data_IF_440942242968
#
_entry.id   IF_440942242968
#
_cell.length_a   1.000
_cell.length_b   1.000
_cell.length_c   1.000
_cell.angle_alpha   90.00
_cell.angle_beta   90.00
_cell.angle_gamma   90.00
#
_symmetry.space_group_name_H-M   'P 1'
#
loop_
_entity.id
_entity.type
_entity.pdbx_description
1 polymer ?
#
# COMPACT_ATOMS: atom_id res chain seq x y z
N UNK A 1 17.72 -6.28 30.39
CA UNK A 1 17.01 -7.05 29.44
C UNK A 1 16.90 -8.28 29.02
N UNK A 2 17.61 -9.01 29.84
CA UNK A 2 17.65 -11.01 30.04
C UNK A 2 16.55 -11.12 30.68
N UNK A 3 15.24 -10.90 30.60
CA UNK A 3 13.96 -11.46 31.27
C UNK A 3 13.44 -12.18 30.08
N UNK A 4 14.23 -11.97 29.09
CA UNK A 4 13.19 -12.84 27.15
C UNK A 4 13.58 -13.54 26.93
N UNK A 5 15.16 -14.16 27.25
CA UNK A 5 15.80 -15.75 26.26
C UNK A 5 15.87 -14.98 24.77
N UNK A 6 15.66 -13.37 24.47
CA UNK A 6 16.20 -12.75 22.94
C UNK A 6 17.08 -12.14 23.03
N UNK A 7 17.76 -12.12 21.61
CA UNK A 7 18.73 -10.86 20.74
C UNK A 7 18.00 -10.27 20.14
N UNK A 8 18.11 -9.15 20.21
CA UNK A 8 17.15 -8.07 19.08
C UNK A 8 18.32 -7.77 18.34
N UNK A 9 18.47 -7.53 16.88
CA UNK A 9 19.12 -7.30 15.72
C UNK A 9 18.06 -6.37 15.14
N UNK A 10 18.41 -5.12 15.40
CA UNK A 10 17.38 -3.68 14.58
C UNK A 10 18.19 -3.09 13.47
N UNK A 11 17.90 -3.45 12.57
CA UNK A 11 18.13 -2.62 11.38
C UNK A 11 17.89 -1.37 11.04
N UNK A 12 18.40 -0.24 11.22
CA UNK A 12 17.81 1.44 11.12
C UNK A 12 17.60 1.70 9.89
N UNK A 13 16.02 1.82 9.07
CA UNK A 13 16.16 2.23 7.67
C UNK A 13 16.58 4.22 7.64
N UNK A 14 16.43 4.24 6.24
CA UNK A 14 16.62 6.12 6.28
C UNK A 14 16.08 6.66 7.29
N UNK A 15 16.69 8.03 7.55
CA UNK A 15 16.02 9.11 8.39
C UNK A 15 14.70 9.35 8.05
N UNK A 16 14.16 10.29 6.76
CA UNK A 16 12.95 10.36 5.99
C UNK A 16 12.71 9.86 4.81
N UNK A 17 11.56 9.30 4.82
CA UNK A 17 10.59 9.02 3.60
C UNK A 17 11.13 9.34 2.40
N UNK A 18 11.18 10.55 2.42
CA UNK A 18 11.72 11.78 1.21
C UNK A 18 12.65 11.28 0.55
N UNK A 19 13.97 11.42 1.71
CA UNK A 19 15.17 10.85 1.31
C UNK A 19 15.27 9.55 0.36
N UNK A 20 14.53 8.54 0.58
CA UNK A 20 14.63 7.32 0.41
C UNK A 20 13.76 7.41 -0.79
N UNK A 21 12.32 7.84 -1.14
CA UNK A 21 11.53 8.17 -2.35
C UNK A 21 12.78 8.56 -3.53
N UNK A 22 13.42 9.72 -3.32
CA UNK A 22 14.47 9.89 -4.33
C UNK A 22 16.02 8.93 -4.86
N UNK A 23 15.79 8.34 -3.35
CA UNK A 23 16.77 6.92 -4.25
C UNK A 23 15.99 5.58 -5.05
N UNK A 24 15.18 5.38 -4.97
CA UNK A 24 14.50 4.77 -6.16
C UNK A 24 14.40 4.40 -6.92
N UNK A 25 15.35 4.83 -7.80
CA UNK A 25 16.06 4.37 -9.30
C UNK A 25 17.18 3.23 -9.11
N UNK A 26 16.91 2.27 -8.63
CA UNK A 26 17.40 1.00 -8.76
C UNK A 26 16.74 -0.16 -9.18
N UNK A 27 17.20 -0.89 -10.85
CA UNK A 27 17.10 -1.99 -11.32
C UNK A 27 17.01 -2.93 -10.15
N UNK A 28 15.99 -3.86 -10.48
CA UNK A 28 16.22 -5.23 -9.24
C UNK A 28 17.48 -6.00 -9.84
N UNK A 29 17.84 -6.63 -9.41
CA UNK A 29 19.38 -7.24 -9.43
C UNK A 29 19.42 -8.35 -8.92
N UNK A 30 20.24 -9.47 -9.29
CA UNK A 30 20.43 -11.36 -9.05
C UNK A 30 20.45 -10.96 -7.62
N UNK A 31 20.23 -11.47 -6.20
CA UNK A 31 20.85 -12.30 -5.51
C UNK A 31 21.94 -13.37 -5.40
N UNK A 32 22.34 -13.76 -6.45
CA UNK A 32 23.03 -14.44 -6.97
C UNK A 32 24.39 -14.82 -5.79
N UNK A 33 24.67 -15.82 -4.84
CA UNK A 33 25.38 -16.09 -3.99
C UNK A 33 25.10 -15.41 -2.62
N UNK A 34 23.69 -14.95 -2.76
CA UNK A 34 23.49 -14.28 -1.36
C UNK A 34 21.74 -15.03 -0.69
N UNK A 35 20.66 -15.86 -1.76
CA UNK A 35 19.48 -16.11 -1.91
C UNK A 35 19.68 -17.43 -2.20
N UNK A 36 18.37 -18.47 -2.30
CA UNK A 36 18.37 -19.65 -2.91
C UNK A 36 18.25 -19.55 -4.31
N UNK A 37 17.20 -18.49 -4.57
CA UNK A 37 16.71 -18.29 -6.04
C UNK A 37 17.24 -16.95 -6.83
N UNK A 38 18.05 -17.07 -7.32
CA UNK A 38 18.93 -16.37 -8.07
C UNK A 38 18.21 -15.65 -9.13
N UNK A 39 16.93 -15.90 -9.77
CA UNK A 39 16.07 -15.46 -10.69
C UNK A 39 15.05 -14.58 -9.91
N UNK A 40 14.96 -14.59 -8.26
CA UNK A 40 14.36 -13.59 -7.65
C UNK A 40 14.76 -12.30 -8.00
N UNK A 41 14.64 -11.84 -8.60
CA UNK A 41 15.54 -10.25 -8.31
C UNK A 41 15.06 -9.26 -7.10
N UNK A 42 16.01 -8.84 -6.80
CA UNK A 42 16.00 -8.02 -5.73
C UNK A 42 16.37 -6.47 -5.81
N UNK A 43 15.95 -5.60 -5.22
CA UNK A 43 15.60 -4.42 -5.06
C UNK A 43 17.29 -3.94 -4.81
N UNK A 44 18.08 -3.72 -5.48
CA UNK A 44 19.84 -3.29 -5.71
C UNK A 44 19.85 -2.80 -4.68
N UNK A 45 19.69 -1.48 -4.10
CA UNK A 45 20.63 -0.92 -3.06
C UNK A 45 19.82 -1.80 -1.51
N UNK A 46 19.15 -2.62 -1.23
CA UNK A 46 18.70 -3.20 -0.32
C UNK A 46 19.44 -4.53 -0.20
N UNK A 47 19.42 -5.41 -0.98
CA UNK A 47 20.51 -6.39 -1.25
C UNK A 47 21.74 -5.74 -1.49
N UNK A 48 22.70 -4.80 -1.88
CA UNK A 48 23.72 -4.23 -1.58
C UNK A 48 24.37 -4.17 -0.07
N UNK A 49 23.49 -3.17 0.66
CA UNK A 49 23.24 -3.37 2.20
C UNK A 49 23.41 -4.48 2.46
N UNK A 50 22.62 -5.22 2.43
CA UNK A 50 22.55 -6.46 3.38
C UNK A 50 23.85 -7.16 2.98
N UNK A 51 24.30 -7.70 1.85
CA UNK A 51 25.56 -8.00 1.13
C UNK A 51 27.13 -7.50 2.49
N UNK A 52 26.54 -6.28 2.22
CA UNK A 52 27.73 -5.78 3.03
C UNK A 52 27.90 -5.96 4.75
N UNK A 53 26.41 -6.37 5.15
CA UNK A 53 26.48 -6.40 6.79
C UNK A 53 26.49 -7.59 7.11
N UNK A 54 26.49 -8.90 6.02
CA UNK A 54 27.35 -10.19 6.37
C UNK A 54 28.13 -10.33 7.30
N UNK A 55 29.16 -9.70 7.23
CA UNK A 55 30.40 -9.79 7.91
C UNK A 55 30.23 -8.97 9.08
N UNK A 56 29.98 -7.63 9.64
CA UNK A 56 29.88 -7.30 10.78
C UNK A 56 28.88 -7.85 11.44
N UNK A 57 27.41 -8.36 10.99
CA UNK A 57 26.55 -8.92 11.50
C UNK A 57 27.09 -10.14 12.11
N UNK A 58 27.45 -11.08 11.80
CA UNK A 58 27.82 -12.42 12.01
C UNK A 58 28.77 -12.16 12.98
N UNK A 59 30.29 -11.60 12.75
CA UNK A 59 31.08 -10.64 13.53
C UNK A 59 30.47 -10.46 15.03
N UNK A 60 29.35 -9.42 15.24
CA UNK A 60 28.93 -9.24 16.78
C UNK A 60 28.21 -10.57 16.93
N UNK A 61 26.97 -11.26 16.28
CA UNK A 61 26.84 -12.12 17.22
C UNK A 61 27.40 -13.30 17.26
N UNK A 62 28.57 -13.71 16.58
CA UNK A 62 29.59 -14.59 17.24
C UNK A 62 30.47 -14.41 18.71
N UNK A 63 30.58 -12.97 18.41
CA UNK A 63 30.70 -12.03 19.89
C UNK A 63 30.15 -12.64 20.79
N UNK A 64 28.30 -12.00 21.16
CA UNK A 64 27.57 -12.26 22.31
C UNK A 64 27.57 -13.92 21.68
N UNK A 65 27.44 -14.76 21.57
CA UNK A 65 27.84 -16.10 21.63
C UNK A 65 28.49 -16.59 22.64
N UNK A 66 29.77 -16.18 22.45
CA UNK A 66 31.28 -15.88 23.07
C UNK A 66 31.12 -15.42 24.44
N UNK A 67 30.61 -14.52 24.55
CA UNK A 67 30.40 -13.35 26.34
C UNK A 67 29.79 -14.27 26.96
N UNK A 68 28.64 -15.81 26.41
CA UNK A 68 27.53 -15.82 27.58
C UNK A 68 27.02 -17.14 26.31
N UNK A 69 27.71 -18.05 26.24
CA UNK A 69 27.35 -19.47 25.25
C UNK A 69 26.01 -19.75 26.17
N UNK A 70 25.18 -19.55 26.77
CA UNK A 70 23.62 -19.71 27.25
C UNK A 70 22.87 -18.91 26.49
N UNK A 71 23.27 -18.20 25.66
CA UNK A 71 22.63 -17.41 24.28
C UNK A 71 22.56 -17.92 23.24
N UNK A 72 22.78 -19.55 23.48
CA UNK A 72 22.78 -20.57 21.99
C UNK A 72 21.17 -20.78 22.45
N UNK A 73 21.11 -20.88 23.47
CA UNK A 73 19.30 -20.91 23.88
C UNK A 73 18.06 -20.11 23.67
N UNK A 74 19.18 -19.09 22.88
CA UNK A 74 18.01 -17.73 22.75
C UNK A 74 17.45 -17.74 22.03
N UNK A 75 16.50 -16.81 21.25
CA UNK A 75 15.94 -16.71 20.05
C UNK A 75 16.71 -15.21 18.97
N UNK A 76 16.40 -15.40 18.40
CA UNK A 76 17.50 -14.31 17.22
C UNK A 76 16.24 -13.54 16.81
N UNK A 77 15.88 -12.02 17.21
CA UNK A 77 15.03 -11.22 16.62
C UNK A 77 15.49 -10.81 15.96
N UNK A 78 15.39 -10.67 14.45
CA UNK A 78 16.09 -9.50 13.37
C UNK A 78 14.63 -8.80 13.04
N UNK A 79 14.86 -7.13 13.62
CA UNK A 79 13.45 -7.00 12.83
C UNK A 79 13.97 -4.81 12.50
N UNK A 80 13.24 -4.54 11.84
CA UNK A 80 13.42 -2.81 11.37
C UNK A 80 12.20 -2.46 10.47
N UNK A 81 12.33 -1.12 10.46
CA UNK A 81 11.06 -0.12 10.30
C UNK A 81 11.60 0.51 8.51
N UNK A 82 10.69 0.34 7.75
CA UNK A 82 10.90 1.03 6.41
C UNK A 82 12.08 -0.01 6.27
N UNK A 83 12.82 1.11 5.29
CA UNK A 83 13.87 0.54 4.34
C UNK A 83 14.92 -0.60 5.34
N UNK A 84 15.03 -0.21 6.69
CA UNK A 84 15.53 -1.66 7.31
C UNK A 84 14.75 -2.67 7.65
N UNK A 85 13.69 -2.69 7.62
CA UNK A 85 12.80 -3.84 7.10
C UNK A 85 13.02 -4.46 5.87
N UNK A 86 13.43 -4.05 5.10
CA UNK A 86 13.68 -4.58 3.61
C UNK A 86 15.19 -5.23 4.02
N UNK A 87 15.99 -4.71 4.80
CA UNK A 87 17.18 -5.07 4.44
C UNK A 87 17.44 -6.67 5.25
N UNK A 88 16.47 -5.88 6.71
CA UNK A 88 16.19 -7.35 7.46
C UNK A 88 15.78 -8.47 7.15
N UNK A 89 14.71 -8.28 6.12
CA UNK A 89 13.99 -9.48 5.78
C UNK A 89 15.11 -9.78 4.68
N UNK A 90 15.65 -9.38 4.04
CA UNK A 90 17.11 -10.21 3.26
C UNK A 90 17.90 -10.73 3.96
N UNK A 91 18.13 -10.43 5.19
CA UNK A 91 19.43 -11.22 6.42
C UNK A 91 18.78 -12.32 6.90
N UNK A 92 17.13 -12.16 7.08
CA UNK A 92 16.36 -13.24 7.53
C UNK A 92 16.69 -14.25 6.05
N UNK A 93 16.09 -13.85 5.05
CA UNK A 93 16.41 -14.84 3.67
C UNK A 93 17.69 -15.66 3.91
N UNK A 94 18.24 -14.98 3.91
CA UNK A 94 19.91 -14.86 3.63
C UNK A 94 20.41 -16.34 4.52
N UNK A 95 19.99 -15.83 6.04
CA UNK A 95 19.94 -16.75 7.11
C UNK A 95 19.88 -18.18 6.93
N UNK A 96 18.79 -17.85 6.38
CA UNK A 96 17.92 -18.92 6.10
C UNK A 96 17.81 -20.21 4.80
N UNK A 97 18.77 -19.26 4.19
CA UNK A 97 18.76 -20.13 2.60
C UNK A 97 19.58 -21.14 2.57
N UNK A 98 19.86 -22.40 1.51
CA UNK A 98 20.14 -23.83 1.73
C UNK A 98 20.75 -23.89 0.46
N UNK A 99 21.07 -23.24 -0.39
CA UNK A 99 22.37 -23.39 -1.63
C UNK A 99 23.44 -23.16 -1.05
N UNK A 100 24.69 -24.06 -1.35
CA UNK A 100 25.69 -23.81 -1.37
C UNK A 100 26.51 -22.79 -1.38
N UNK A 101 25.92 -22.29 -2.23
CA UNK A 101 26.07 -20.88 -2.90
C UNK A 101 25.94 -19.78 -2.45
N UNK A 102 24.82 -19.91 -1.41
CA UNK A 102 24.97 -18.87 -0.85
C UNK A 102 25.33 -19.07 1.12
N UNK A 103 26.25 -19.80 0.99
CA UNK A 103 27.19 -20.02 2.27
C UNK A 103 27.74 -19.39 3.15
N UNK A 104 27.81 -18.81 4.20
CA UNK A 104 28.56 -17.22 4.84
C UNK A 104 28.49 -17.44 6.16
N UNK A 105 29.51 -16.65 6.56
CA UNK A 105 29.12 -16.99 8.33
C UNK A 105 28.18 -16.69 8.94
N UNK A 106 27.14 -15.79 8.41
CA UNK A 106 26.00 -15.17 8.99
C UNK A 106 25.02 -16.63 8.90
N UNK A 107 25.09 -17.02 7.80
CA UNK A 107 24.03 -18.42 7.47
C UNK A 107 24.49 -19.61 8.72
N UNK A 108 25.86 -19.98 9.00
CA UNK A 108 26.41 -20.90 9.67
C UNK A 108 25.69 -20.37 11.10
N UNK A 109 25.53 -19.11 11.56
CA UNK A 109 25.14 -19.01 13.05
C UNK A 109 23.56 -19.16 13.05
N UNK A 110 23.08 -19.20 12.00
CA UNK A 110 21.30 -19.82 12.10
C UNK A 110 21.31 -20.99 12.86
N UNK A 111 21.94 -22.20 13.00
CA UNK A 111 21.94 -23.10 13.60
C UNK A 111 22.59 -23.42 15.08
N UNK A 112 22.97 -22.06 15.79
CA UNK A 112 23.56 -21.12 16.97
C UNK A 112 22.42 -20.83 17.79
N UNK A 113 21.31 -20.26 17.32
CA UNK A 113 19.92 -19.71 17.89
C UNK A 113 18.97 -21.06 18.27
N UNK A 114 18.01 -20.69 19.34
CA UNK A 114 16.76 -21.68 20.02
C UNK A 114 15.94 -21.99 18.75
N UNK A 115 16.08 -20.35 17.82
CA UNK A 115 14.84 -19.85 16.72
C UNK A 115 15.12 -18.57 16.14
N UNK A 116 15.11 -18.56 14.83
CA UNK A 116 15.41 -17.12 14.28
C UNK A 116 13.94 -17.00 13.54
N UNK A 117 14.04 -15.38 14.16
CA UNK A 117 12.74 -14.68 13.82
C UNK A 117 12.73 -13.32 13.36
N UNK A 118 12.04 -13.15 12.12
CA UNK A 118 12.23 -12.01 11.52
C UNK A 118 10.87 -11.16 11.57
N UNK A 119 10.94 -9.61 12.27
CA UNK A 119 9.15 -9.16 12.43
C UNK A 119 9.65 -7.48 11.68
N UNK A 120 9.06 -7.24 11.04
CA UNK A 120 9.26 -5.78 9.97
C UNK A 120 7.74 -5.13 10.15
N UNK A 121 8.19 -3.62 9.58
CA UNK A 121 7.12 -2.76 9.83
C UNK A 121 7.41 -1.74 9.13
N UNK A 122 5.80 -1.49 8.09
CA UNK A 122 6.17 -0.57 7.38
C UNK A 122 6.92 -0.92 6.21
N UNK A 123 7.76 -2.30 5.87
CA UNK A 123 8.59 -2.58 4.77
C UNK A 123 8.16 -2.41 3.02
N UNK A 124 8.99 -1.73 2.38
CA UNK A 124 8.90 -1.70 0.96
C UNK A 124 8.77 -3.23 0.47
N UNK A 125 7.84 -3.15 -1.17
CA UNK A 125 8.38 -4.59 -1.35
C UNK A 125 9.92 -4.55 -2.03
N UNK A 126 10.40 -6.05 -1.72
CA UNK A 126 11.97 -6.55 -1.34
C UNK A 126 12.51 -6.96 -3.18
N UNK A 127 11.38 -7.81 -3.56
CA UNK A 127 12.00 -9.17 -4.66
C UNK A 127 10.78 -9.39 -5.26
N UNK A 128 11.37 -10.16 -6.53
CA UNK A 128 9.83 -10.40 -7.82
C UNK A 128 8.97 -10.95 -7.37
N UNK A 129 9.34 -12.13 -6.92
CA UNK A 129 8.34 -13.16 -6.12
C UNK A 129 8.53 -12.81 -4.50
N UNK A 130 7.08 -12.91 -3.45
CA UNK A 130 7.52 -12.81 -2.44
C UNK A 130 8.74 -13.56 -1.41
N UNK A 131 9.67 -13.33 -0.37
CA UNK A 131 10.43 -14.02 0.13
C UNK A 131 9.86 -14.94 1.47
N UNK A 132 9.64 -15.72 1.42
CA UNK A 132 9.06 -16.38 2.47
C UNK A 132 9.64 -17.72 3.34
N UNK A 133 9.03 -17.50 3.97
CA UNK A 133 9.86 -18.49 5.30
C UNK A 133 10.02 -20.10 5.00
N UNK A 134 10.90 -20.66 4.44
CA UNK A 134 11.01 -21.80 3.82
C UNK A 134 9.88 -23.01 4.85
N UNK A 135 9.13 -23.73 4.12
CA UNK A 135 8.45 -24.68 4.27
C UNK A 135 9.04 -25.96 5.14
N UNK A 136 10.47 -26.43 5.79
CA UNK A 136 10.57 -27.00 6.63
C UNK A 136 10.93 -27.57 8.35
N UNK A 137 11.18 -28.79 8.30
CA UNK A 137 10.32 -28.94 10.05
C UNK A 137 11.41 -28.15 11.26
N UNK A 138 12.71 -27.75 10.56
CA UNK A 138 13.63 -27.26 11.66
C UNK A 138 12.99 -25.89 11.49
N UNK A 139 12.39 -25.17 10.30
CA UNK A 139 12.32 -23.61 10.77
C UNK A 139 10.73 -23.94 10.93
N UNK A 140 10.35 -24.43 11.93
CA UNK A 140 8.52 -24.81 11.81
C UNK A 140 7.93 -23.69 13.11
N UNK A 141 8.78 -23.10 13.97
CA UNK A 141 9.12 -22.67 14.99
C UNK A 141 9.54 -21.20 14.74
N UNK A 142 9.47 -21.00 13.63
CA UNK A 142 10.63 -19.41 13.19
C UNK A 142 9.45 -18.33 12.58
N UNK A 143 9.42 -17.48 12.84
CA UNK A 143 8.27 -16.54 12.64
C UNK A 143 8.94 -15.31 11.44
N UNK A 144 8.17 -15.60 10.41
CA UNK A 144 8.65 -14.28 9.47
C UNK A 144 7.25 -13.28 8.79
N UNK A 145 7.32 -12.16 10.09
CA UNK A 145 5.93 -11.36 10.04
C UNK A 145 6.07 -10.06 9.57
N UNK A 146 5.42 -8.96 8.59
CA UNK A 146 5.55 -8.02 8.06
C UNK A 146 4.33 -7.17 8.42
N UNK A 147 4.50 -6.60 8.95
CA UNK A 147 3.18 -5.36 9.77
C UNK A 147 2.87 -4.30 8.91
N UNK A 148 2.08 -3.88 8.16
CA UNK A 148 1.68 -2.65 7.76
C UNK A 148 0.58 -1.88 8.13
N UNK A 149 0.30 -0.85 8.40
CA UNK A 149 -0.45 0.00 8.80
C UNK A 149 -1.68 0.19 7.12
N UNK A 150 -2.60 0.01 7.76
CA UNK A 150 -3.45 0.48 6.44
C UNK A 150 -3.49 2.16 6.12
N UNK A 151 -3.24 2.66 4.88
CA UNK A 151 -3.07 3.39 4.26
C UNK A 151 -1.16 4.27 4.44
N UNK A 152 -0.64 3.45 5.08
CA UNK A 152 1.35 3.41 4.85
C UNK A 152 1.10 3.17 3.37
N UNK A 153 2.08 4.11 2.48
CA UNK A 153 2.14 4.40 1.28
C UNK A 153 3.64 3.18 1.16
N UNK A 154 4.38 3.16 1.82
CA UNK A 154 5.53 2.39 2.01
C UNK A 154 5.22 1.02 1.58
N UNK A 155 4.22 0.34 2.04
CA UNK A 155 4.36 -1.63 1.28
C UNK A 155 3.93 -1.28 0.11
N UNK A 156 3.62 0.04 -0.37
CA UNK A 156 3.25 -0.24 -1.88
C UNK A 156 4.41 0.62 -2.87
N UNK A 157 4.99 1.08 -2.02
CA UNK A 157 5.97 2.24 -2.47
C UNK A 157 7.31 1.74 -3.35
N UNK A 158 6.80 1.48 -4.92
CA UNK A 158 7.81 1.69 -5.90
C UNK A 158 7.93 2.91 -6.55
N UNK A 159 8.53 3.19 -8.13
CA UNK A 159 9.51 4.61 -8.03
C UNK A 159 7.85 5.24 -8.80
N UNK A 160 6.96 4.01 -9.59
CA UNK A 160 6.20 4.77 -10.27
C UNK A 160 4.92 5.04 -9.21
N UNK A 161 4.85 4.17 -8.56
CA UNK A 161 3.58 4.40 -7.51
C UNK A 161 3.76 5.85 -6.47
N UNK A 162 5.03 6.36 -5.80
CA UNK A 162 5.76 7.25 -5.15
C UNK A 162 5.61 8.38 -5.80
N UNK A 163 5.78 8.59 -7.35
CA UNK A 163 5.85 9.51 -8.67
C UNK A 163 4.49 9.99 -8.56
N UNK A 164 3.39 9.02 -9.18
CA UNK A 164 1.82 9.31 -9.13
C UNK A 164 1.20 9.77 -7.64
N UNK A 165 1.53 9.19 -6.58
CA UNK A 165 0.88 9.69 -5.67
C UNK A 165 1.49 10.95 -5.27
N UNK A 166 2.66 11.46 -5.51
CA UNK A 166 3.15 13.20 -5.32
C UNK A 166 2.41 13.75 -6.51
N UNK A 167 2.38 13.12 -7.70
CA UNK A 167 1.55 13.89 -8.56
C UNK A 167 0.63 14.03 -8.19
N UNK A 168 -0.64 12.79 -7.90
CA UNK A 168 -1.65 13.12 -7.19
C UNK A 168 -2.02 13.95 -6.18
N UNK A 169 -1.07 14.14 -5.30
CA UNK A 169 -1.49 15.37 -4.10
C UNK A 169 -1.22 16.33 -4.39
N UNK A 170 -0.32 16.89 -5.60
CA UNK A 170 0.13 18.23 -6.17
C UNK A 170 -1.02 18.43 -7.39
N UNK A 171 -1.70 17.70 -7.57
CA UNK A 171 -2.74 17.87 -8.59
C UNK A 171 -4.19 19.29 -7.78
N UNK A 172 -4.71 19.83 -8.44
CA UNK A 172 -5.39 20.56 -8.16
C UNK A 172 -6.90 19.82 -8.62
N UNK A 173 -7.69 19.95 -7.18
CA UNK A 173 -8.83 19.50 -7.23
C UNK A 173 -9.72 19.77 -8.54
N UNK A 174 -10.78 18.41 -8.96
CA UNK A 174 -11.43 18.25 -9.83
C UNK A 174 -12.24 19.38 -10.02
N UNK A 175 -12.56 19.87 -10.76
CA UNK A 175 -13.22 21.29 -11.13
C UNK A 175 -14.75 20.30 -11.52
N UNK A 176 -15.53 20.22 -10.41
CA UNK A 176 -16.98 20.23 -10.74
C UNK A 176 -17.62 21.20 -11.78
N UNK A 177 -17.61 20.46 -12.34
CA UNK A 177 -18.58 21.16 -14.35
C UNK A 177 -20.00 21.50 -13.57
N UNK A 178 -20.42 22.41 -12.97
CA UNK A 178 -21.83 22.90 -12.71
C UNK A 178 -22.38 22.86 -13.85
N UNK A 179 -23.24 22.04 -14.69
CA UNK A 179 -23.68 22.47 -15.39
C UNK A 179 -25.22 23.32 -15.45
N UNK A 180 -24.51 25.09 -16.06
CA UNK A 180 -25.04 25.94 -15.80
C UNK A 180 -25.47 25.89 -17.38
N UNK A 181 -27.18 25.44 -17.44
CA UNK A 181 -28.49 25.79 -18.44
C UNK A 181 -28.36 27.13 -18.21
N UNK A 182 -27.67 27.62 -19.68
CA UNK A 182 -27.87 28.96 -20.40
C UNK A 182 -29.34 29.23 -20.46
N UNK A 183 -30.53 29.42 -19.67
CA UNK A 183 -31.36 29.90 -20.09
C UNK A 183 -31.34 31.43 -20.35
N UNK A 184 -31.30 31.93 -21.89
CA UNK A 184 -32.11 33.35 -21.72
C UNK A 184 -32.50 33.61 -23.04
N UNK A 185 -34.16 33.44 -23.41
CA UNK A 185 -34.86 33.99 -23.90
C UNK A 185 -34.73 35.63 -24.08
N UNK A 186 -34.83 36.06 -25.39
CA UNK A 186 -34.74 37.34 -25.66
C UNK A 186 -35.44 38.99 -25.05
N UNK A 187 -35.12 39.88 -25.01
CA UNK A 187 -35.46 40.66 -24.99
C UNK A 187 -34.63 41.78 -25.95
N UNK A 188 -35.28 42.88 -26.72
CA UNK A 188 -35.75 44.15 -27.14
C UNK A 188 -34.57 45.10 -26.93
N UNK A 189 -33.38 45.95 -27.65
CA UNK A 189 -33.95 46.96 -28.42
C UNK A 189 -33.14 47.96 -29.11
N UNK A 190 -33.29 48.48 -30.92
CA UNK A 190 -33.30 49.42 -31.34
C UNK A 190 -31.43 49.35 -31.98
N UNK A 191 -31.98 49.60 -33.09
CA UNK A 191 -30.27 50.27 -34.33
C UNK A 191 -30.26 49.57 -35.68
N UNK A 192 -30.69 50.70 -36.68
CA UNK A 192 -31.06 50.41 -38.28
C UNK A 192 -29.95 51.42 -38.80
N UNK A 193 -29.44 51.57 -39.66
CA UNK A 193 -29.73 50.89 -41.12
C UNK A 193 -29.29 50.92 -41.65
N UNK A 194 -29.06 49.69 -43.24
CA UNK A 194 -28.87 50.02 -44.27
C UNK A 194 -29.19 49.44 -45.50
N UNK A 195 -29.81 49.37 -46.81
CA UNK A 195 -30.31 49.50 -47.80
C UNK A 195 -29.74 48.23 -48.52
N UNK A 196 -30.40 47.63 -49.86
CA UNK A 196 -30.79 47.66 -50.85
C UNK A 196 -31.82 46.05 -51.34
N UNK A 197 -32.68 46.11 -51.60
CA UNK A 197 -32.99 46.11 -53.22
C UNK A 197 -33.19 44.83 -54.09
N UNK A 198 -34.52 44.41 -54.27
CA UNK A 198 -34.16 43.13 -55.56
C UNK A 198 -35.75 42.16 -55.08
N UNK A 199 -37.03 42.42 -55.37
CA UNK A 199 -37.70 41.43 -56.44
C UNK A 199 -37.76 39.77 -56.05
N UNK A 200 -39.43 40.02 -56.08
CA UNK A 200 -40.15 39.06 -56.94
C UNK A 200 -39.57 37.15 -56.81
N UNK A 201 -39.81 36.35 -56.55
CA UNK A 201 -41.14 36.20 -57.26
C UNK A 201 -42.27 34.49 -56.17
N UNK A 202 -43.37 34.66 -56.62
CA UNK A 202 -44.94 34.23 -55.60
C UNK A 202 -44.74 32.43 -55.50
N UNK A 203 -46.00 31.79 -55.54
CA UNK A 203 -45.65 30.59 -54.41
C UNK A 203 -46.21 29.18 -55.17
N UNK A 204 -46.14 28.01 -54.78
CA UNK A 204 -47.04 26.87 -54.85
C UNK A 204 -47.89 25.98 -53.50
N UNK A 205 -48.28 26.36 -52.60
CA UNK A 205 -49.72 25.16 -52.64
C UNK A 205 -49.00 24.04 -52.45
N UNK A 206 -50.01 23.01 -51.30
CA UNK A 206 -51.29 22.76 -50.94
C UNK A 206 -51.40 22.47 -49.63
N UNK A 207 -52.74 22.35 -48.87
CA UNK A 207 -53.82 21.87 -48.57
C UNK A 207 -53.12 20.69 -47.62
N UNK A 208 -53.22 20.79 -45.87
CA UNK A 208 -54.79 20.87 -45.47
C UNK A 208 -55.02 19.56 -45.47
N UNK A 209 -55.35 19.11 -44.37
CA UNK A 209 -56.76 18.66 -43.83
C UNK A 209 -56.68 17.94 -42.63
N UNK A 210 -57.17 18.59 -41.88
CA UNK A 210 -57.89 17.77 -40.27
C UNK A 210 -58.69 16.81 -40.73
N UNK A 211 -58.91 15.81 -39.59
CA UNK A 211 -59.72 15.20 -38.27
C UNK A 211 -59.88 14.21 -38.29
N UNK A 212 -60.09 14.33 -36.79
CA UNK A 212 -60.40 13.54 -35.75
C UNK A 212 -61.57 12.56 -35.92
N UNK A 213 -61.24 11.24 -35.11
CA UNK A 213 -61.96 10.32 -34.57
C UNK A 213 -62.08 10.09 -32.71
N UNK A 214 -62.51 9.91 -32.12
CA UNK A 214 -62.82 9.11 -30.31
C UNK A 214 -62.79 7.81 -30.33
N UNK A 215 -62.16 7.34 -29.46
CA UNK A 215 -63.27 6.57 -28.63
C UNK A 215 -61.70 5.98 -27.61
N UNK A 216 -62.37 5.67 -26.23
CA UNK A 216 -62.09 4.85 -24.52
C UNK A 216 -61.01 4.38 -24.76
N UNK A 217 -60.10 4.51 -23.70
CA UNK A 217 -59.97 3.66 -22.41
C UNK A 217 -58.76 2.39 -22.76
N UNK A 218 -57.70 2.60 -22.04
CA UNK A 218 -56.91 1.14 -21.52
C UNK A 218 -56.12 1.82 -20.43
N UNK A 219 -55.89 1.44 -19.12
CA UNK A 219 -55.02 2.10 -18.32
C UNK A 219 -53.96 1.60 -18.57
N UNK A 220 -52.72 2.54 -18.10
CA UNK A 220 -51.66 1.96 -18.02
C UNK A 220 -51.03 3.28 -16.64
N UNK A 221 -50.12 2.28 -15.69
CA UNK A 221 -49.95 2.88 -14.63
C UNK A 221 -48.78 3.83 -15.02
N UNK A 222 -48.70 4.64 -14.24
CA UNK A 222 -47.73 6.09 -13.62
C UNK A 222 -46.30 5.40 -13.26
N UNK A 223 -45.10 4.25 -13.98
CA UNK A 223 -44.35 4.06 -12.98
C UNK A 223 -43.39 5.91 -13.44
N UNK A 224 -43.68 6.37 -12.58
CA UNK A 224 -42.60 7.39 -12.31
C UNK A 224 -41.17 6.86 -12.70
N UNK A 225 -40.36 6.96 -13.99
CA UNK A 225 -39.08 6.96 -13.90
C UNK A 225 -38.50 8.21 -13.71
N UNK A 226 -37.97 7.36 -12.24
CA UNK A 226 -36.45 8.32 -11.63
C UNK A 226 -35.67 8.16 -12.25
N UNK A 227 -35.28 9.41 -13.47
CA UNK A 227 -34.07 9.35 -13.84
C UNK A 227 -32.88 9.00 -12.91
N UNK A 228 -31.95 8.06 -13.08
CA UNK A 228 -30.77 7.93 -12.17
C UNK A 228 -30.03 8.51 -13.03
N UNK A 229 -29.90 9.97 -12.81
CA UNK A 229 -28.86 10.58 -12.74
C UNK A 229 -27.26 9.56 -12.57
N UNK A 230 -27.14 8.93 -13.91
CA UNK A 230 -25.31 8.98 -13.70
C UNK A 230 -24.51 9.95 -13.01
N UNK A 231 -24.02 9.90 -11.73
CA UNK A 231 -23.15 10.56 -10.95
C UNK A 231 -21.89 10.46 -11.94
N UNK A 232 -21.36 11.92 -12.31
CA UNK A 232 -20.99 11.82 -12.96
C UNK A 232 -19.16 11.04 -12.49
N UNK A 233 -18.68 10.30 -13.50
CA UNK A 233 -17.48 9.32 -13.38
C UNK A 233 -16.17 10.29 -13.12
N UNK A 234 -16.05 10.13 -11.13
CA UNK A 234 -15.14 10.79 -10.55
C UNK A 234 -13.89 10.41 -11.32
N UNK A 235 -12.56 11.57 -10.98
CA UNK A 235 -11.45 10.80 -11.40
C UNK A 235 -10.80 9.52 -10.99
N UNK A 236 -10.54 8.77 -11.99
CA UNK A 236 -9.52 7.79 -11.70
C UNK A 236 -8.67 7.39 -11.49
N UNK A 237 -8.08 7.13 -10.31
CA UNK A 237 -6.51 7.32 -10.77
C UNK A 237 -5.79 6.12 -10.73
N UNK A 238 -5.21 5.59 -12.06
CA UNK A 238 -4.72 4.26 -12.85
C UNK A 238 -3.79 3.48 -11.87
N UNK A 239 -3.87 3.22 -10.54
CA UNK A 239 -2.45 2.73 -9.95
C UNK A 239 -1.69 2.02 -10.50
N UNK A 240 -0.19 2.73 -10.43
CA UNK A 240 0.95 1.77 -11.20
C UNK A 240 1.36 0.65 -10.89
N UNK A 241 1.54 -0.03 -11.82
CA UNK A 241 1.61 -1.97 -11.15
C UNK A 241 3.06 -2.08 -10.00
N UNK A 242 2.81 -2.94 -9.13
CA UNK A 242 3.90 -3.35 -7.97
C UNK A 242 4.85 -4.30 -9.03
N UNK A 243 6.19 -4.29 -9.43
CA UNK A 243 6.70 -5.23 -9.52
C UNK A 243 7.80 -6.07 -8.76
N UNK A 244 7.91 -5.07 -7.52
CA UNK A 244 8.57 -6.11 -6.36
C UNK A 244 7.30 -6.65 -5.59
N UNK A 245 7.52 -7.46 -4.29
CA UNK A 245 6.27 -8.06 -3.38
C UNK A 245 6.81 -8.03 -2.02
N UNK A 246 6.04 -7.58 -1.41
CA UNK A 246 6.75 -7.35 0.09
C UNK A 246 7.11 -8.90 0.58
N UNK A 247 7.89 -9.02 1.91
CA UNK A 247 8.57 -10.03 2.17
C UNK A 247 7.54 -10.26 3.53
N UNK A 248 7.79 -12.03 3.72
CA UNK A 248 6.90 -12.30 5.08
C UNK A 248 5.48 -12.85 5.27
N UNK A 249 4.98 -13.25 5.89
CA UNK A 249 3.24 -13.47 5.79
C UNK A 249 3.13 -11.73 6.61
N UNK A 250 2.17 -11.31 5.62
CA UNK A 250 2.15 -9.70 5.90
C UNK A 250 1.00 -9.65 6.79
N UNK A 251 1.15 -8.83 7.70
CA UNK A 251 -0.70 -8.64 8.68
C UNK A 251 -0.67 -6.89 8.85
N UNK A 252 -1.98 -6.93 8.14
CA UNK A 252 -2.65 -5.26 7.66
C UNK A 252 -3.00 -4.89 8.85
N UNK A 253 -2.87 -3.98 9.81
CA UNK A 253 -2.88 -2.95 10.87
C UNK A 253 -4.23 -2.37 10.05
N UNK A 254 -5.79 -2.48 10.97
CA UNK A 254 -6.81 -1.54 10.26
C UNK A 254 -7.70 -1.16 11.48
N UNK A 255 -8.25 -0.01 11.13
CA UNK A 255 -9.44 0.35 12.22
C UNK A 255 -10.39 -0.83 12.18
N UNK A 256 -10.69 -0.48 13.51
CA UNK A 256 -11.74 -2.08 13.88
C UNK A 256 -13.31 -1.25 13.84
N UNK A 257 -13.38 -0.40 13.48
CA UNK A 257 -14.33 0.61 13.11
C UNK A 257 -14.59 0.75 11.35
N UNK A 258 -15.33 -0.23 10.80
CA UNK A 258 -15.57 0.02 9.34
C UNK A 258 -16.11 0.85 9.19
N UNK A 259 -17.17 1.80 9.39
CA UNK A 259 -17.72 2.61 8.85
C UNK A 259 -17.34 3.94 9.71
N UNK A 260 -15.72 4.07 9.91
CA UNK A 260 -14.82 5.49 10.80
C UNK A 260 -14.82 6.41 9.17
N UNK A 261 -15.56 7.65 9.36
CA UNK A 261 -15.32 8.39 8.75
C UNK A 261 -13.78 8.73 8.09
N UNK A 262 -13.86 8.37 6.98
CA UNK A 262 -12.23 9.05 6.42
C UNK A 262 -11.69 10.35 6.39
N UNK A 263 -10.86 11.49 7.55
CA UNK A 263 -10.50 12.57 7.41
C UNK A 263 -9.21 12.86 6.72
N UNK A 264 -8.82 13.75 6.28
CA UNK A 264 -7.75 14.15 5.87
C UNK A 264 -6.93 13.75 7.05
N UNK A 265 -7.17 14.46 8.23
CA UNK A 265 -6.42 14.96 9.29
C UNK A 265 -6.73 14.40 10.77
N UNK A 266 -7.19 13.27 10.95
CA UNK A 266 -7.56 12.37 12.29
C UNK A 266 -6.24 12.50 13.13
N UNK A 267 -6.07 13.36 14.22
CA UNK A 267 -4.73 12.78 14.96
C UNK A 267 -5.07 11.59 15.73
N UNK A 268 -3.66 10.95 16.08
CA UNK A 268 -3.26 9.59 16.65
C UNK A 268 -4.12 8.79 17.37
N UNK A 269 -4.71 9.92 18.65
CA UNK A 269 -5.70 9.30 19.76
C UNK A 269 -6.99 8.97 18.72
N UNK A 270 -7.72 9.82 17.88
CA UNK A 270 -8.81 9.70 17.38
C UNK A 270 -8.55 8.31 16.46
N UNK A 271 -7.56 7.96 15.93
CA UNK A 271 -7.66 6.96 14.89
C UNK A 271 -7.75 5.29 15.91
N UNK A 272 -6.79 5.72 17.38
CA UNK A 272 -7.08 4.10 17.93
C UNK A 272 -8.31 4.07 19.12
N UNK A 273 -8.86 5.31 19.07
CA UNK A 273 -10.63 5.05 19.88
C UNK A 273 -11.22 4.16 18.55
N UNK A 274 -10.98 4.30 17.09
CA UNK A 274 -12.07 3.36 16.45
C UNK A 274 -11.47 2.05 16.19
N UNK A 275 -10.70 1.39 17.77
CA UNK A 275 -10.17 -0.20 17.78
C UNK A 275 -8.95 -0.41 16.57
N UNK A 276 -8.54 -1.31 16.49
CA UNK A 276 -7.45 -1.96 15.78
C UNK A 276 -7.77 -3.29 15.86
N UNK A 277 -7.75 -4.27 14.01
CA UNK A 277 -7.77 -5.34 13.84
C UNK A 277 -6.53 -5.85 13.30
N UNK A 278 -6.19 -6.80 13.11
CA UNK A 278 -4.76 -7.36 12.42
C UNK A 278 -5.33 -8.00 11.48
N UNK A 279 -5.25 -8.55 10.28
CA UNK A 279 -5.41 -9.56 9.34
C UNK A 279 -4.05 -9.78 8.54
N UNK A 280 -4.11 -11.07 8.02
CA UNK A 280 -3.58 -11.62 7.70
C UNK A 280 -3.24 -11.71 5.80
N UNK A 281 -2.92 -10.93 5.01
CA UNK A 281 -3.45 -10.15 3.49
C UNK A 281 -2.41 -11.46 2.42
N UNK A 282 -2.69 -11.40 1.25
CA UNK A 282 -1.41 -11.78 0.53
C UNK A 282 -0.39 -10.99 0.07
N UNK A 283 0.24 -10.99 -0.81
CA UNK A 283 0.99 -9.86 -1.75
C UNK A 283 0.08 -9.54 -2.69
N UNK A 284 -0.78 -10.28 -3.45
CA UNK A 284 -1.93 -9.89 -4.50
C UNK A 284 -2.62 -9.51 -3.94
N UNK A 285 -2.95 -9.32 -2.69
CA UNK A 285 -4.60 -8.09 -2.39
C UNK A 285 -3.17 -6.86 -2.16
N UNK A 286 -2.46 -6.75 -1.86
CA UNK A 286 -1.82 -5.65 -1.86
C UNK A 286 -1.34 -4.76 -2.82
N UNK A 287 -1.33 -5.29 -4.28
CA UNK A 287 -1.19 -4.62 -5.71
C UNK A 287 -1.90 -3.85 -5.98
N UNK A 288 -3.20 -3.77 -5.89
CA UNK A 288 -3.83 -2.80 -5.97
C UNK A 288 -4.56 -1.98 -5.28
N UNK A 289 -3.64 -1.72 -3.72
CA UNK A 289 -4.79 -0.84 -2.52
C UNK A 289 -3.91 0.61 -3.41
N UNK A 290 -4.77 1.37 -2.52
CA UNK A 290 -4.04 2.98 -3.17
C UNK A 290 -4.25 3.27 -1.36
N UNK A 291 -2.92 3.56 -1.15
CA UNK A 291 -2.38 4.35 0.33
C UNK A 291 -1.56 5.61 0.52
N UNK A 292 -1.80 5.96 1.10
CA UNK A 292 -1.02 7.66 0.75
C UNK A 292 -0.68 8.62 1.71
N UNK A 293 -0.91 7.62 3.27
CA UNK A 293 -0.94 8.73 4.19
C UNK A 293 0.37 8.52 5.02
N UNK A 294 1.27 9.38 5.43
CA UNK A 294 2.73 9.54 5.39
C UNK A 294 2.82 9.12 7.30
N UNK A 295 1.91 9.49 7.86
CA UNK A 295 1.33 9.33 8.93
C UNK A 295 0.93 7.55 9.45
N UNK A 296 0.28 7.55 8.79
CA UNK A 296 0.28 5.58 8.82
C UNK A 296 1.41 4.76 8.98
N UNK A 297 3.03 5.73 8.17
CA UNK A 297 3.96 5.06 8.10
C UNK A 297 4.82 5.14 9.38
N UNK A 298 4.47 5.88 10.65
CA UNK A 298 5.51 6.57 11.18
C UNK A 298 5.38 5.16 12.35
N UNK A 299 7.03 5.14 12.58
CA UNK A 299 7.00 3.57 13.77
C UNK A 299 6.14 3.61 15.40
N UNK A 300 6.10 5.46 15.94
CA UNK A 300 5.09 5.15 16.93
C UNK A 300 3.37 4.86 16.62
N UNK A 301 3.23 5.02 15.54
CA UNK A 301 1.57 4.33 15.25
C UNK A 301 1.59 3.06 15.04
N UNK A 302 2.31 2.72 14.37
CA UNK A 302 2.70 1.07 14.51
C UNK A 302 2.74 0.31 15.92
N UNK A 303 3.48 1.03 16.63
CA UNK A 303 3.67 0.75 18.20
C UNK A 303 2.48 0.66 18.89
N UNK A 304 1.59 2.17 18.89
CA UNK A 304 0.32 2.53 19.71
C UNK A 304 -0.74 1.20 19.03
N UNK A 305 -0.87 1.06 17.89
CA UNK A 305 -1.77 -0.10 16.86
C UNK A 305 -1.46 -1.56 17.62
N UNK A 306 -0.09 -1.92 17.70
CA UNK A 306 0.48 -2.89 17.84
C UNK A 306 0.11 -3.37 19.74
N UNK A 307 0.13 -2.18 20.40
CA UNK A 307 0.17 -2.08 22.02
C UNK A 307 -1.76 -2.61 22.48
N UNK A 308 -2.48 -1.61 21.43
CA UNK A 308 -4.12 -1.99 21.60
C UNK A 308 -3.89 -3.39 21.66
N UNK A 309 -3.49 -4.17 20.43
CA UNK A 309 -3.71 -5.64 19.80
C UNK A 309 -3.02 -6.24 20.91
N UNK A 310 -2.02 -5.77 21.55
CA UNK A 310 -1.28 -6.84 22.82
C UNK A 310 -2.24 -7.17 24.23
N UNK A 311 -2.29 -5.81 24.51
CA UNK A 311 -3.54 -5.77 25.73
C UNK A 311 -4.66 -6.47 25.41
N UNK A 312 -5.45 -5.86 24.31
CA UNK A 312 -6.51 -7.03 23.97
C UNK A 312 -6.57 -8.52 24.18
N UNK A 313 -5.60 -9.23 23.65
CA UNK A 313 -5.01 -10.19 23.70
C UNK A 313 -5.46 -11.21 25.03
N UNK A 314 -4.20 -9.98 26.24
CA UNK A 314 -3.69 -10.63 27.58
C UNK A 314 -5.21 -10.56 28.41
N UNK A 315 -6.11 -9.46 28.04
CA UNK A 315 -7.28 -8.98 28.95
C UNK A 315 -8.51 -9.74 27.92
N UNK A 316 -8.36 -10.92 27.47
CA UNK A 316 -9.18 -11.33 27.21
C UNK A 316 -11.07 -10.70 26.73
N UNK A 317 -10.76 -9.21 26.29
CA UNK A 317 -12.03 -8.53 25.54
C UNK A 317 -12.19 -8.96 23.85
N UNK A 318 -11.51 -10.16 23.66
CA UNK A 318 -11.39 -10.41 22.03
C UNK A 318 -12.15 -12.06 21.81
N UNK A 319 -13.76 -11.48 22.02
CA UNK A 319 -14.41 -12.53 21.71
C UNK A 319 -16.05 -11.82 21.82
#
# INVERSE_FOLDING_TARGET
MDHMDTIVFAVRGTATFMDWAVNLNTEPTSPAGFLDDDGNLCHAGFLAVARRMIGPVASRLRQLLEENPRRASYSLLITGHSAGGAIASLLYAHMLATSPAASSELNALTGRFRRVHCITFGTPPVSLLPLQKPNKPEFKKFMFLSFVNEGDPVARADKAYVKSLLELLAAPAPAVESSRKLNKQCSSASGAPSKHRGSREKPKFLLAAKESKTSMKSSRSHSSAKSSKSRPAGPVWKVPPSPLSNAGRIVVLRSGNPDAKVKRAKPLRERLSEGVVAQVVTDEQLRDVIWGDPVCHVMRFYAARLEVLAIGAVTAQGR
#
